data_IF_505974217151
#
_entry.id   IF_505974217151
#
_cell.length_a   1.000
_cell.length_b   1.000
_cell.length_c   1.000
_cell.angle_alpha   90.00
_cell.angle_beta   90.00
_cell.angle_gamma   90.00
#
_symmetry.space_group_name_H-M   'P 1'
#
loop_
_entity.id
_entity.type
_entity.pdbx_description
1 polymer ?
#
# COMPACT_ATOMS: atom_id res chain seq x y z
N UNK A 1 3.33 -21.88 -53.28
CA UNK A 1 2.17 -21.74 -53.70
C UNK A 1 1.54 -20.39 -53.14
N UNK A 2 0.98 -19.90 -53.83
CA UNK A 2 -0.54 -18.94 -53.68
C UNK A 2 -0.77 -18.41 -52.52
N UNK A 3 -1.21 -16.82 -52.50
CA UNK A 3 -1.07 -15.93 -53.18
C UNK A 3 -1.59 -14.25 -52.44
N UNK A 4 -0.98 -13.23 -53.07
CA UNK A 4 -1.18 -12.08 -52.32
C UNK A 4 -2.63 -11.79 -52.29
N UNK A 5 -3.20 -10.64 -51.16
CA UNK A 5 -4.39 -9.80 -51.64
C UNK A 5 -4.04 -8.93 -50.94
N UNK A 6 -3.95 -7.80 -52.00
CA UNK A 6 -3.90 -6.10 -51.81
C UNK A 6 -5.35 -5.71 -52.29
N UNK A 7 -5.72 -4.88 -51.73
CA UNK A 7 -7.33 -4.13 -51.81
C UNK A 7 -6.92 -2.35 -50.58
N UNK A 8 -6.12 -1.64 -51.06
CA UNK A 8 -6.99 -0.45 -52.00
C UNK A 8 -8.05 0.50 -51.18
N UNK A 9 -7.67 1.50 -50.83
CA UNK A 9 -8.33 3.52 -50.76
C UNK A 9 -9.79 3.13 -50.75
N UNK A 10 -10.70 3.63 -50.15
CA UNK A 10 -11.55 4.82 -51.19
C UNK A 10 -12.29 6.03 -49.25
N UNK A 11 -11.61 7.10 -50.19
CA UNK A 11 -12.16 7.88 -49.06
C UNK A 11 -13.99 8.28 -49.44
N UNK A 12 -14.25 9.24 -48.53
CA UNK A 12 -15.26 10.60 -49.16
C UNK A 12 -16.36 10.79 -48.44
N UNK A 13 -16.37 11.97 -48.05
CA UNK A 13 -17.88 13.19 -47.71
C UNK A 13 -18.30 13.17 -46.63
N UNK A 14 -18.34 14.45 -46.31
CA UNK A 14 -18.79 15.61 -46.04
C UNK A 14 -20.47 15.33 -45.86
N UNK A 15 -21.66 15.93 -44.70
CA UNK A 15 -22.46 16.15 -44.75
C UNK A 15 -23.10 17.34 -43.83
N UNK A 16 -22.83 18.88 -44.03
CA UNK A 16 -23.30 19.30 -43.03
C UNK A 16 -24.99 19.67 -43.55
N UNK A 17 -25.29 20.03 -41.96
CA UNK A 17 -27.19 20.64 -42.41
C UNK A 17 -27.43 22.14 -41.45
N UNK A 18 -26.98 23.16 -41.50
CA UNK A 18 -27.33 23.92 -41.13
C UNK A 18 -29.09 24.11 -41.37
N UNK A 19 -29.73 24.32 -40.29
CA UNK A 19 -30.74 24.94 -40.51
C UNK A 19 -30.79 26.35 -39.09
N UNK A 20 -31.56 27.54 -40.11
CA UNK A 20 -31.61 28.98 -39.83
C UNK A 20 -32.98 28.66 -40.60
N UNK A 21 -33.68 29.21 -39.31
CA UNK A 21 -35.50 29.98 -39.70
C UNK A 21 -36.19 30.83 -38.77
N UNK A 22 -35.84 31.83 -37.88
CA UNK A 22 -35.92 33.22 -38.32
C UNK A 22 -36.33 33.99 -37.21
N UNK A 23 -35.95 35.30 -37.33
CA UNK A 23 -36.07 36.54 -36.58
C UNK A 23 -37.32 36.68 -37.31
N UNK A 24 -37.92 38.03 -36.46
CA UNK A 24 -38.60 39.10 -36.54
C UNK A 24 -39.46 39.95 -35.40
N UNK A 25 -39.82 41.45 -35.20
CA UNK A 25 -39.47 41.61 -34.13
C UNK A 25 -40.68 41.91 -33.18
N UNK A 26 -40.38 43.02 -32.11
CA UNK A 26 -40.86 44.24 -30.96
C UNK A 26 -42.00 44.01 -30.65
N UNK A 27 -41.77 44.29 -29.22
CA UNK A 27 -42.18 45.57 -28.64
C UNK A 27 -41.75 45.49 -27.26
N UNK A 28 -41.34 47.11 -26.99
CA UNK A 28 -41.19 47.51 -26.12
C UNK A 28 -41.75 47.41 -24.64
N UNK A 29 -41.92 46.30 -23.54
CA UNK A 29 -42.68 46.68 -22.42
C UNK A 29 -41.64 47.63 -21.30
N UNK A 30 -41.67 48.63 -20.59
CA UNK A 30 -40.96 49.18 -19.59
C UNK A 30 -41.76 48.26 -18.39
N UNK A 31 -40.46 47.73 -18.18
CA UNK A 31 -40.20 46.76 -16.99
C UNK A 31 -40.23 47.73 -15.32
N UNK A 32 -41.48 47.70 -14.84
CA UNK A 32 -41.74 48.52 -13.64
C UNK A 32 -40.65 47.68 -12.91
N UNK A 33 -39.94 48.18 -11.84
CA UNK A 33 -39.53 47.47 -10.78
C UNK A 33 -40.37 47.60 -9.67
N UNK A 34 -41.15 45.65 -10.01
CA UNK A 34 -41.42 45.21 -8.42
C UNK A 34 -40.34 44.92 -7.14
N UNK A 35 -40.66 45.68 -6.48
CA UNK A 35 -39.41 45.18 -5.38
C UNK A 35 -40.01 43.82 -5.03
N UNK A 36 -38.43 42.52 -5.21
CA UNK A 36 -38.94 41.04 -4.64
C UNK A 36 -39.29 41.44 -3.25
N UNK A 37 -39.79 40.24 -2.76
CA UNK A 37 -40.26 40.30 -1.03
C UNK A 37 -38.75 40.08 -0.75
N UNK A 38 -38.65 40.36 0.71
CA UNK A 38 -37.29 40.00 1.42
C UNK A 38 -37.26 38.40 1.60
N UNK A 39 -35.85 37.75 0.64
CA UNK A 39 -36.03 36.58 0.95
C UNK A 39 -35.13 36.70 2.20
N UNK A 40 -35.98 35.87 3.51
CA UNK A 40 -35.65 35.77 4.38
C UNK A 40 -34.95 34.32 4.58
N UNK A 41 -33.81 34.36 4.73
CA UNK A 41 -32.79 33.69 5.00
C UNK A 41 -33.30 32.86 6.09
N UNK A 42 -33.97 31.78 5.70
CA UNK A 42 -34.57 30.65 6.95
C UNK A 42 -33.12 29.67 6.87
N UNK A 43 -32.37 30.32 8.21
CA UNK A 43 -31.35 29.22 8.37
C UNK A 43 -31.72 28.04 8.84
N UNK A 44 -31.95 26.82 8.37
CA UNK A 44 -32.57 25.79 8.91
C UNK A 44 -30.96 25.31 9.82
N UNK A 45 -31.26 24.52 10.95
CA UNK A 45 -30.09 24.59 12.13
C UNK A 45 -29.23 23.21 11.02
N UNK A 46 -28.47 23.70 10.88
CA UNK A 46 -27.22 22.61 10.00
C UNK A 46 -27.82 21.10 11.00
N UNK A 47 -28.51 20.52 9.87
CA UNK A 47 -28.33 18.69 10.52
C UNK A 47 -27.50 18.05 10.39
N UNK A 48 -26.69 17.40 11.22
CA UNK A 48 -25.73 16.03 10.87
C UNK A 48 -26.23 15.51 9.45
N UNK A 49 -25.02 15.16 8.88
CA UNK A 49 -25.28 14.59 7.57
C UNK A 49 -24.46 13.07 7.63
N UNK A 50 -25.67 12.05 8.02
CA UNK A 50 -25.58 11.13 7.65
C UNK A 50 -25.45 10.40 6.64
N UNK A 51 -24.98 10.99 5.22
CA UNK A 51 -24.95 10.79 3.92
C UNK A 51 -23.42 10.43 3.67
N UNK A 52 -22.50 9.61 3.44
CA UNK A 52 -21.14 9.39 2.91
C UNK A 52 -21.40 10.41 1.67
N UNK A 53 -21.67 10.39 0.73
CA UNK A 53 -21.62 11.23 -0.40
C UNK A 53 -21.78 13.01 -0.01
N UNK A 54 -22.47 13.30 0.89
CA UNK A 54 -22.58 14.64 1.19
C UNK A 54 -21.55 15.39 2.01
N UNK A 55 -21.01 13.90 2.70
CA UNK A 55 -20.35 14.43 4.18
C UNK A 55 -18.61 14.74 3.23
N UNK A 56 -18.61 13.83 1.93
CA UNK A 56 -17.13 14.17 1.06
C UNK A 56 -17.83 15.32 0.30
N UNK A 57 -18.71 15.86 0.00
CA UNK A 57 -18.87 17.08 -1.03
C UNK A 57 -18.14 18.34 0.30
N UNK A 58 -18.66 18.15 1.19
CA UNK A 58 -18.89 19.29 2.39
C UNK A 58 -17.29 19.44 2.80
N UNK A 59 -16.13 17.88 2.78
CA UNK A 59 -14.77 18.48 2.98
C UNK A 59 -14.71 19.20 1.77
N UNK A 60 -14.52 18.33 0.55
CA UNK A 60 -13.83 19.02 -0.77
C UNK A 60 -14.32 20.95 -1.08
N UNK A 61 -15.39 21.10 -0.32
CA UNK A 61 -15.74 22.81 -0.87
C UNK A 61 -14.87 23.54 0.18
N UNK A 62 -14.60 23.16 1.31
CA UNK A 62 -13.54 23.91 2.69
C UNK A 62 -12.37 23.40 2.30
N UNK A 63 -11.70 22.28 1.87
CA UNK A 63 -10.04 22.06 1.57
C UNK A 63 -9.75 22.07 0.23
N UNK A 64 -10.40 22.18 -0.82
CA UNK A 64 -9.97 22.09 -2.07
C UNK A 64 -9.27 23.99 -2.40
N UNK A 65 -9.98 25.00 -1.96
CA UNK A 65 -9.76 26.42 -2.41
C UNK A 65 -9.57 26.68 -1.06
N UNK A 66 -8.27 26.76 -0.39
CA UNK A 66 -8.25 27.39 1.19
C UNK A 66 -6.48 27.52 1.84
N UNK A 67 -6.53 28.68 2.30
CA UNK A 67 -5.48 29.26 3.11
C UNK A 67 -5.27 29.01 4.32
N UNK A 68 -6.29 27.88 4.68
CA UNK A 68 -5.75 27.67 6.14
C UNK A 68 -4.57 27.38 6.36
N UNK A 69 -4.20 27.05 7.64
CA UNK A 69 -2.84 26.24 7.90
C UNK A 69 -3.18 26.22 9.52
N UNK A 70 -2.87 24.34 10.07
CA UNK A 70 -2.97 24.19 11.22
C UNK A 70 -1.56 24.27 11.78
N UNK A 71 -1.50 24.92 12.97
CA UNK A 71 -0.41 25.47 13.92
C UNK A 71 -0.54 24.54 15.06
N UNK A 72 0.63 23.61 14.99
CA UNK A 72 0.58 23.01 16.34
C UNK A 72 1.00 23.33 17.31
N UNK A 73 1.03 22.81 18.71
CA UNK A 73 1.96 23.65 19.74
C UNK A 73 3.78 23.65 19.72
N UNK A 74 4.11 22.55 18.82
CA UNK A 74 5.73 22.58 18.40
C UNK A 74 6.00 24.35 17.70
N UNK A 75 5.03 24.93 16.83
CA UNK A 75 5.48 25.97 15.87
C UNK A 75 5.46 25.04 14.85
N UNK A 76 4.88 24.05 14.77
CA UNK A 76 5.42 23.60 12.97
C UNK A 76 3.99 23.55 12.38
N UNK A 77 4.02 23.94 11.11
CA UNK A 77 2.82 23.92 10.50
C UNK A 77 2.23 23.13 9.26
N UNK A 78 0.96 22.90 8.80
CA UNK A 78 0.65 21.81 7.98
C UNK A 78 -0.71 23.05 6.99
N UNK A 79 -0.52 22.84 5.63
CA UNK A 79 -1.41 23.02 5.01
C UNK A 79 -3.30 22.66 5.27
N UNK A 80 -4.09 22.81 5.17
CA UNK A 80 -5.22 22.91 5.25
C UNK A 80 -5.79 22.37 3.73
N UNK A 81 -4.88 22.62 2.82
CA UNK A 81 -5.32 22.40 1.54
C UNK A 81 -5.27 20.99 1.13
N UNK A 82 -5.94 20.43 0.45
CA UNK A 82 -5.64 19.01 -0.69
C UNK A 82 -5.62 19.40 -1.73
N UNK A 83 -4.39 19.20 -2.48
CA UNK A 83 -5.06 19.38 -4.20
C UNK A 83 -6.16 18.20 -4.68
N UNK A 84 -7.17 18.32 -5.16
CA UNK A 84 -7.97 17.25 -5.78
C UNK A 84 -7.94 16.38 -7.24
N UNK A 85 -6.96 17.71 -7.38
CA UNK A 85 -6.65 16.30 -8.79
C UNK A 85 -5.58 15.63 -8.41
N UNK A 86 -4.58 15.53 -7.89
CA UNK A 86 -3.48 15.04 -7.39
C UNK A 86 -3.93 13.60 -6.63
N UNK A 87 -4.89 14.41 -5.41
CA UNK A 87 -6.06 13.00 -5.11
C UNK A 87 -6.63 12.14 -6.37
N UNK A 88 -7.59 12.59 -7.32
CA UNK A 88 -7.94 11.65 -8.41
C UNK A 88 -6.97 11.30 -8.61
N UNK A 89 -5.36 11.43 -8.91
CA UNK A 89 -4.56 10.35 -9.20
C UNK A 89 -4.17 9.70 -8.65
N UNK A 90 -4.42 9.53 -7.54
CA UNK A 90 -3.72 8.51 -6.36
C UNK A 90 -4.44 7.11 -6.89
N UNK A 91 -3.35 6.40 -5.99
CA UNK A 91 -3.72 5.05 -6.03
C UNK A 91 -5.23 4.70 -5.32
N UNK A 92 -5.82 5.73 -4.46
CA UNK A 92 -7.46 5.96 -4.02
C UNK A 92 -8.54 6.27 -4.95
N UNK A 93 -7.97 7.30 -6.02
CA UNK A 93 -8.78 8.36 -6.55
C UNK A 93 -8.99 7.64 -7.89
N UNK A 94 -8.32 6.44 -8.39
CA UNK A 94 -7.75 5.58 -9.74
C UNK A 94 -8.77 4.79 -10.00
N UNK A 95 -9.68 3.62 -8.80
CA UNK A 95 -10.28 2.65 -8.93
C UNK A 95 -11.60 3.28 -9.23
N UNK A 96 -12.12 2.05 -9.79
CA UNK A 96 -13.79 1.72 -10.02
C UNK A 96 -14.66 2.83 -8.93
N UNK A 97 -15.05 2.64 -7.84
CA UNK A 97 -15.13 3.30 -6.35
C UNK A 97 -14.18 4.31 -6.09
N UNK A 98 -14.19 5.37 -6.03
CA UNK A 98 -12.87 6.41 -5.34
C UNK A 98 -13.33 6.66 -3.93
N UNK A 99 -12.09 6.36 -3.21
CA UNK A 99 -12.56 6.44 -1.65
C UNK A 99 -12.57 7.69 -1.28
N UNK A 100 -13.85 7.97 -0.25
CA UNK A 100 -14.10 9.58 -0.01
C UNK A 100 -13.57 10.02 1.03
N UNK A 101 -13.76 11.12 1.64
CA UNK A 101 -12.72 11.64 2.46
C UNK A 101 -12.91 11.32 3.94
N UNK A 102 -14.48 10.24 3.83
CA UNK A 102 -14.66 9.77 5.47
C UNK A 102 -14.20 8.24 5.46
N UNK A 103 -13.50 7.76 4.37
CA UNK A 103 -12.86 6.46 4.23
C UNK A 103 -11.80 6.25 5.57
N UNK A 104 -11.30 7.60 5.31
CA UNK A 104 -9.90 7.52 5.91
C UNK A 104 -10.04 8.14 6.87
N UNK A 105 -10.87 9.64 7.44
CA UNK A 105 -10.96 10.66 8.09
C UNK A 105 -12.17 10.43 9.12
N UNK A 106 -12.14 10.02 10.38
CA UNK A 106 -13.44 9.20 10.84
C UNK A 106 -14.35 10.71 11.01
N UNK A 107 -15.64 10.62 10.57
CA UNK A 107 -16.60 11.56 10.63
C UNK A 107 -16.92 12.11 12.22
N UNK A 108 -16.54 10.87 13.23
CA UNK A 108 -17.32 11.51 14.80
C UNK A 108 -16.02 12.54 15.06
N UNK A 109 -14.93 12.34 14.46
CA UNK A 109 -13.89 13.57 14.74
C UNK A 109 -14.24 14.76 14.08
N UNK A 110 -14.94 14.18 12.92
CA UNK A 110 -14.80 15.65 11.68
C UNK A 110 -16.74 15.76 11.71
N UNK A 111 -17.48 16.13 12.90
CA UNK A 111 -18.70 16.63 12.69
C UNK A 111 -18.79 18.04 12.33
N UNK A 112 -18.62 18.59 11.11
CA UNK A 112 -18.83 20.10 10.39
C UNK A 112 -20.16 21.12 11.04
N UNK A 113 -19.09 21.67 11.41
CA UNK A 113 -17.86 21.97 11.70
C UNK A 113 -16.81 21.86 12.53
N UNK A 114 -16.39 21.22 12.57
CA UNK A 114 -14.93 20.19 13.19
C UNK A 114 -14.30 20.75 14.32
N UNK A 115 -13.86 20.13 15.15
CA UNK A 115 -13.05 20.12 16.27
C UNK A 115 -11.56 20.00 15.53
N UNK A 116 -10.63 21.20 15.90
CA UNK A 116 -9.46 21.15 15.20
C UNK A 116 -8.14 20.13 15.70
N UNK A 117 -7.06 19.96 14.78
CA UNK A 117 -6.26 18.84 15.37
C UNK A 117 -5.70 19.26 16.68
N UNK A 118 -5.57 18.06 17.12
CA UNK A 118 -5.13 18.05 18.87
C UNK A 118 -3.67 17.83 19.04
N UNK A 119 -2.94 17.38 18.10
CA UNK A 119 -2.23 16.92 18.18
C UNK A 119 -0.94 17.94 18.72
N UNK A 120 0.20 17.38 19.56
CA UNK A 120 1.33 18.49 19.82
C UNK A 120 1.71 19.05 19.15
N UNK A 121 2.21 17.78 18.22
CA UNK A 121 3.54 18.44 17.07
C UNK A 121 2.82 17.69 15.78
N UNK A 122 3.77 17.93 14.62
CA UNK A 122 3.63 17.12 13.53
C UNK A 122 3.92 15.52 13.44
N UNK A 123 4.66 15.31 13.98
CA UNK A 123 5.13 14.30 13.70
C UNK A 123 4.07 13.11 14.47
N UNK A 124 3.53 13.67 15.87
CA UNK A 124 2.48 12.98 16.46
C UNK A 124 1.11 12.69 15.69
N UNK A 125 1.15 13.65 15.11
CA UNK A 125 -0.15 13.66 14.19
C UNK A 125 0.06 12.92 12.92
N UNK A 126 1.02 12.34 12.25
CA UNK A 126 1.18 12.01 11.19
C UNK A 126 0.73 10.67 12.15
N UNK A 127 1.84 10.00 13.03
CA UNK A 127 1.62 8.50 13.23
C UNK A 127 0.03 8.49 13.70
N UNK A 128 -0.74 9.46 14.21
CA UNK A 128 -2.23 9.10 15.18
C UNK A 128 -2.91 8.87 13.39
N UNK A 129 -2.88 9.56 12.32
CA UNK A 129 -3.50 9.82 10.80
C UNK A 129 -2.68 8.19 10.35
N UNK A 130 -1.82 8.21 9.96
CA UNK A 130 -1.49 6.56 9.79
C UNK A 130 -2.15 5.59 10.26
N UNK A 131 -2.61 5.73 11.63
CA UNK A 131 -3.65 3.87 12.12
C UNK A 131 -4.16 3.93 11.00
N UNK A 132 -5.43 4.87 9.97
CA UNK A 132 -6.53 4.38 9.16
C UNK A 132 -5.79 4.04 8.09
N UNK A 133 -4.44 4.01 7.70
CA UNK A 133 -4.03 3.17 6.62
C UNK A 133 -3.75 1.65 6.96
N UNK A 134 -4.06 1.40 8.41
CA UNK A 134 -4.41 -0.04 8.57
C UNK A 134 -5.62 -0.92 8.61
N UNK A 135 -6.36 -0.12 8.40
CA UNK A 135 -7.48 -0.43 8.39
C UNK A 135 -8.17 -0.95 7.55
N UNK A 136 -7.33 -0.92 5.82
CA UNK A 136 -7.34 -1.61 4.71
C UNK A 136 -5.99 -2.33 4.58
N UNK A 137 -4.95 -1.45 4.30
CA UNK A 137 -3.80 -2.04 4.39
C UNK A 137 -3.15 -3.15 4.73
N UNK A 138 -2.54 -4.12 5.38
CA UNK A 138 -1.80 -4.96 5.94
C UNK A 138 -0.36 -5.32 5.76
N UNK A 139 0.52 -4.02 5.29
CA UNK A 139 1.94 -4.37 4.33
C UNK A 139 3.00 -4.79 5.47
N UNK A 140 3.28 -6.27 4.71
CA UNK A 140 4.10 -6.95 5.19
C UNK A 140 5.73 -5.98 5.16
N UNK A 141 6.25 -5.00 4.39
CA UNK A 141 7.48 -3.91 4.53
C UNK A 141 7.31 -3.61 5.77
N UNK A 142 6.13 -2.27 6.24
CA UNK A 142 6.20 -1.93 7.45
C UNK A 142 6.80 -2.60 8.41
N UNK A 143 6.16 -3.65 8.46
CA UNK A 143 6.72 -5.15 9.80
C UNK A 143 8.07 -5.12 9.81
N UNK A 144 9.08 -4.95 8.86
CA UNK A 144 10.64 -4.52 9.22
C UNK A 144 10.44 -3.52 9.63
N UNK A 145 10.25 -2.48 10.05
CA UNK A 145 10.34 -1.43 11.02
C UNK A 145 9.88 -1.35 12.68
N UNK A 146 10.22 -0.36 13.13
CA UNK A 146 9.40 -0.35 14.52
C UNK A 146 8.09 -0.10 14.44
N UNK A 147 7.50 -0.98 15.46
CA UNK A 147 5.78 -0.51 15.29
C UNK A 147 5.70 0.61 15.39
N UNK A 148 4.16 1.10 15.57
CA UNK A 148 3.60 2.56 15.92
C UNK A 148 3.56 2.74 17.36
N UNK A 149 3.95 1.69 18.33
CA UNK A 149 4.14 1.58 19.72
C UNK A 149 5.76 2.25 20.03
N UNK A 150 6.33 2.31 19.47
CA UNK A 150 7.85 2.15 19.35
C UNK A 150 8.16 3.56 19.34
N UNK A 151 9.46 4.07 20.47
CA UNK A 151 9.97 5.30 20.62
C UNK A 151 10.20 6.40 19.24
N UNK A 152 10.82 5.47 18.24
CA UNK A 152 10.55 6.30 16.53
C UNK A 152 10.15 4.80 16.03
N UNK A 153 8.58 5.58 15.90
CA UNK A 153 8.37 4.63 15.00
C UNK A 153 8.13 4.99 13.33
N UNK A 154 8.35 4.08 12.31
CA UNK A 154 8.07 4.44 11.06
C UNK A 154 6.70 4.32 10.63
N UNK A 155 5.96 5.30 10.06
CA UNK A 155 4.37 5.42 9.36
C UNK A 155 4.49 5.08 8.38
N UNK A 156 3.04 4.93 7.74
CA UNK A 156 2.92 5.33 5.95
C UNK A 156 3.61 6.37 5.37
N UNK A 157 3.23 7.32 6.07
CA UNK A 157 3.23 8.68 5.41
C UNK A 157 5.09 9.27 5.27
N UNK A 158 5.76 8.47 6.15
CA UNK A 158 7.44 8.69 5.93
C UNK A 158 8.02 8.17 4.43
N UNK A 159 7.17 7.42 3.51
CA UNK A 159 7.91 7.08 2.40
C UNK A 159 6.64 7.74 1.47
N UNK A 160 5.22 6.95 1.96
CA UNK A 160 4.17 7.29 0.67
C UNK A 160 3.83 8.90 1.03
N UNK A 161 3.08 9.56 0.02
CA UNK A 161 2.22 10.94 0.22
C UNK A 161 0.70 9.93 0.58
N UNK A 162 0.01 10.82 1.84
CA UNK A 162 -1.11 11.10 2.06
C UNK A 162 -2.30 10.89 1.30
N UNK A 163 -2.16 12.06 0.37
CA UNK A 163 -3.40 12.19 -0.52
C UNK A 163 -2.71 12.00 -1.93
N UNK A 164 -1.49 11.81 -2.29
CA UNK A 164 -1.27 11.62 -4.09
C UNK A 164 -0.28 10.30 -3.42
N UNK A 165 -0.84 9.12 -2.52
CA UNK A 165 -0.07 7.95 -2.83
C UNK A 165 -0.11 6.73 -3.95
N UNK A 166 0.91 6.80 -4.12
CA UNK A 166 0.96 6.14 -6.00
C UNK A 166 0.80 4.49 -5.63
N UNK A 167 0.64 3.68 -6.62
CA UNK A 167 0.57 2.42 -6.53
C UNK A 167 1.67 1.61 -6.69
N UNK A 168 1.77 0.46 -6.26
CA UNK A 168 3.41 -0.84 -5.42
C UNK A 168 3.98 -0.67 -7.10
N UNK A 169 3.45 -0.91 -8.29
CA UNK A 169 4.41 -1.13 -9.75
C UNK A 169 4.73 0.21 -9.87
N UNK A 170 4.31 1.50 -9.75
CA UNK A 170 4.70 2.89 -9.40
C UNK A 170 6.68 2.83 -8.49
N UNK A 171 6.10 2.21 -7.51
CA UNK A 171 6.58 2.66 -6.44
C UNK A 171 7.99 1.67 -6.62
N UNK A 172 8.13 0.70 -7.66
CA UNK A 172 8.98 -0.80 -7.77
C UNK A 172 9.99 0.23 -9.06
N UNK A 173 10.13 1.24 -9.28
CA UNK A 173 11.28 2.19 -10.01
C UNK A 173 13.01 1.84 -8.95
N UNK A 174 13.64 1.96 -9.60
CA UNK A 174 15.23 1.99 -8.97
C UNK A 174 15.31 3.04 -7.85
N UNK A 175 14.52 4.22 -8.43
CA UNK A 175 14.49 6.00 -7.72
C UNK A 175 13.68 5.81 -6.24
N UNK A 176 13.17 4.52 -5.80
CA UNK A 176 12.74 4.30 -4.86
C UNK A 176 13.57 4.14 -3.51
N UNK A 177 14.67 3.85 -3.77
CA UNK A 177 16.19 3.23 -2.75
C UNK A 177 16.40 4.77 -1.97
N UNK A 178 16.02 5.85 -3.06
CA UNK A 178 16.21 7.22 -2.54
C UNK A 178 15.12 7.59 -1.22
N UNK A 179 14.12 6.89 -1.12
CA UNK A 179 13.11 7.17 -0.01
C UNK A 179 13.77 6.28 1.32
N UNK A 180 14.65 5.03 1.07
CA UNK A 180 14.88 3.93 1.78
C UNK A 180 16.03 4.73 2.31
N UNK A 181 17.16 5.72 2.02
CA UNK A 181 18.40 6.08 2.71
C UNK A 181 18.53 7.49 3.14
N UNK A 182 17.09 7.49 3.51
CA UNK A 182 17.00 8.85 4.00
C UNK A 182 16.96 9.06 5.21
N UNK A 183 16.86 7.40 6.02
CA UNK A 183 17.10 7.11 7.36
C UNK A 183 18.34 5.86 7.21
N UNK A 184 18.20 5.28 6.38
CA UNK A 184 19.44 4.17 5.93
C UNK A 184 20.52 4.86 5.81
N UNK A 185 21.26 4.30 5.59
CA UNK A 185 22.97 4.66 5.43
C UNK A 185 23.17 4.58 3.62
N UNK A 186 23.79 5.52 3.18
CA UNK A 186 23.75 5.42 1.64
C UNK A 186 25.01 4.19 1.19
N UNK A 187 25.38 4.02 2.50
CA UNK A 187 26.71 2.51 2.38
C UNK A 187 25.85 1.40 1.85
N UNK A 188 24.59 1.24 2.40
CA UNK A 188 23.88 0.44 2.22
C UNK A 188 22.93 0.25 1.04
N UNK A 189 23.06 0.96 0.00
CA UNK A 189 22.10 0.87 -0.83
C UNK A 189 22.10 -0.16 -1.69
N UNK A 190 23.26 -0.67 -2.40
CA UNK A 190 23.16 -2.25 -3.11
C UNK A 190 22.46 -2.93 -1.85
N UNK A 191 22.49 -3.38 -0.48
CA UNK A 191 21.71 -4.36 0.30
C UNK A 191 20.37 -4.17 0.46
N UNK A 192 20.31 -2.51 0.39
CA UNK A 192 18.32 -2.04 0.52
C UNK A 192 17.98 -2.32 -0.68
N UNK A 193 18.32 -2.35 -2.30
CA UNK A 193 18.44 -2.88 -3.61
C UNK A 193 18.10 -4.25 -3.52
N UNK A 194 19.13 -4.74 -3.09
CA UNK A 194 18.73 -6.84 -2.86
C UNK A 194 17.20 -6.62 -2.11
N UNK A 195 17.08 -6.00 -0.90
CA UNK A 195 15.95 -6.54 0.24
C UNK A 195 14.61 -5.92 -0.92
N UNK A 196 15.00 -4.80 -2.05
CA UNK A 196 13.76 -4.41 -2.40
C UNK A 196 13.50 -5.49 -3.89
N UNK A 197 14.36 -5.96 -4.56
CA UNK A 197 14.32 -6.86 -5.54
C UNK A 197 14.06 -8.37 -4.69
N UNK A 198 14.25 -8.77 -3.66
CA UNK A 198 13.82 -9.82 -2.82
C UNK A 198 12.40 -9.73 -2.67
N UNK A 199 11.47 -8.63 -3.21
CA UNK A 199 10.13 -9.00 -2.98
C UNK A 199 9.30 -8.44 -1.34
N UNK A 200 10.15 -6.96 -0.76
CA UNK A 200 10.11 -5.88 0.04
C UNK A 200 8.57 -5.80 0.32
N UNK A 201 8.05 -5.31 -1.37
CA UNK A 201 6.45 -5.11 -1.52
C UNK A 201 5.59 -6.20 -1.52
N UNK A 202 5.87 -7.44 -1.13
CA UNK A 202 5.26 -8.79 -1.94
C UNK A 202 4.11 -8.87 -0.99
N UNK A 203 2.69 -8.58 -1.14
CA UNK A 203 1.81 -9.17 -0.58
C UNK A 203 1.23 -9.99 0.41
N UNK A 204 1.76 -11.06 -0.83
CA UNK A 204 1.20 -12.51 -1.12
C UNK A 204 2.13 -13.98 -0.60
N UNK A 205 1.60 -14.08 1.03
CA UNK A 205 3.10 -14.57 1.63
C UNK A 205 3.05 -16.21 1.44
N UNK A 206 2.43 -16.53 0.18
CA UNK A 206 2.78 -17.95 -1.01
C UNK A 206 3.92 -17.66 -1.68
N UNK A 207 4.51 -16.34 -2.16
CA UNK A 207 5.92 -16.26 -2.67
C UNK A 207 6.91 -16.50 -2.38
N UNK A 208 8.28 -16.99 -2.95
CA UNK A 208 9.87 -16.91 -2.37
C UNK A 208 10.09 -15.74 -1.18
N UNK A 209 9.48 -14.64 -2.34
CA UNK A 209 9.90 -13.20 -2.41
C UNK A 209 9.54 -12.77 -0.99
N UNK A 210 8.10 -12.96 -0.37
CA UNK A 210 7.57 -12.91 0.90
C UNK A 210 9.10 -13.47 1.85
N UNK A 211 9.25 -14.24 2.02
CA UNK A 211 10.30 -14.68 3.31
C UNK A 211 11.33 -14.78 3.16
N UNK A 212 12.04 -14.25 1.54
CA UNK A 212 13.17 -14.05 0.89
C UNK A 212 13.78 -12.29 1.36
N UNK A 213 12.91 -11.37 1.50
CA UNK A 213 12.79 -10.16 2.11
C UNK A 213 13.50 -10.10 3.14
N UNK A 214 12.89 -11.01 3.91
CA UNK A 214 14.20 -11.18 5.99
C UNK A 214 14.85 -11.92 5.36
N UNK A 215 15.00 -13.35 5.04
CA UNK A 215 15.74 -14.41 4.98
C UNK A 215 17.03 -14.15 3.78
N UNK A 216 16.98 -13.21 3.09
CA UNK A 216 18.15 -12.68 2.16
C UNK A 216 19.22 -12.30 3.25
N UNK A 217 18.89 -11.69 4.37
CA UNK A 217 19.77 -10.39 5.25
C UNK A 217 20.75 -11.11 5.81
N UNK A 218 22.41 -10.54 5.53
CA UNK A 218 23.39 -11.06 6.27
C UNK A 218 23.03 -11.23 7.36
N UNK A 219 24.19 -12.18 7.92
CA UNK A 219 24.14 -12.43 9.77
C UNK A 219 23.02 -13.18 10.67
N UNK A 220 22.07 -13.16 9.85
CA UNK A 220 20.94 -13.30 10.46
C UNK A 220 20.89 -15.17 11.72
N UNK A 221 20.76 -14.96 12.68
CA UNK A 221 20.92 -16.30 13.48
C UNK A 221 20.16 -16.39 14.44
N UNK A 222 19.12 -17.47 14.45
CA UNK A 222 19.25 -18.12 15.84
C UNK A 222 19.84 -18.73 16.21
N UNK A 223 19.71 -18.44 17.55
CA UNK A 223 20.66 -18.67 19.11
C UNK A 223 19.93 -19.66 20.15
N UNK A 224 19.93 -21.04 19.74
CA UNK A 224 19.35 -21.72 21.26
C UNK A 224 19.53 -21.31 22.11
N UNK A 225 19.14 -21.85 23.31
CA UNK A 225 19.07 -21.61 25.05
C UNK A 225 20.51 -22.79 25.11
N UNK A 226 20.83 -23.68 24.57
CA UNK A 226 22.22 -24.00 24.98
C UNK A 226 23.41 -23.21 24.22
N UNK A 227 23.39 -22.39 23.68
CA UNK A 227 24.09 -21.85 23.01
C UNK A 227 24.71 -22.40 21.34
N UNK A 228 24.22 -22.78 21.13
CA UNK A 228 24.10 -23.78 19.32
C UNK A 228 23.34 -22.45 18.70
N UNK A 229 23.57 -22.63 17.71
CA UNK A 229 23.25 -21.17 16.46
C UNK A 229 23.24 -21.98 15.55
N UNK A 230 22.24 -21.33 14.48
CA UNK A 230 21.66 -21.31 12.69
C UNK A 230 21.73 -20.62 12.28
N UNK A 231 22.09 -20.29 11.26
CA UNK A 231 22.05 -19.48 10.35
C UNK A 231 20.84 -19.27 9.47
N UNK A 232 20.40 -18.11 9.60
CA UNK A 232 18.60 -18.02 9.18
C UNK A 232 19.00 -17.58 7.40
N UNK A 233 19.90 -16.86 7.02
CA UNK A 233 20.47 -16.37 6.07
C UNK A 233 20.16 -16.81 4.51
N UNK A 234 19.73 -16.99 3.67
CA UNK A 234 19.51 -17.86 2.68
C UNK A 234 20.06 -16.75 1.71
N UNK A 235 20.86 -17.60 0.68
CA UNK A 235 21.50 -17.45 -0.56
C UNK A 235 20.23 -17.36 -1.49
N UNK A 236 19.35 -16.64 -2.04
CA UNK A 236 18.59 -16.83 -3.60
C UNK A 236 19.22 -17.90 -4.77
N UNK A 237 19.99 -17.11 -5.10
CA UNK A 237 20.76 -18.32 -6.52
C UNK A 237 21.67 -19.34 -5.62
N UNK A 238 21.99 -19.36 -4.39
CA UNK A 238 22.08 -21.16 -4.30
C UNK A 238 21.06 -22.14 -3.98
N UNK A 239 19.70 -21.83 -3.25
CA UNK A 239 18.61 -22.21 -3.69
C UNK A 239 18.31 -22.41 -4.74
N UNK A 240 18.08 -21.48 -5.82
CA UNK A 240 17.35 -21.65 -7.15
C UNK A 240 18.46 -22.54 -8.14
N UNK A 241 19.71 -23.50 -7.93
CA UNK A 241 20.74 -24.04 -8.49
C UNK A 241 20.44 -25.41 -7.76
N UNK A 242 19.53 -25.45 -6.14
CA UNK A 242 19.76 -26.46 -5.49
C UNK A 242 18.74 -27.95 -6.19
N UNK A 243 18.71 -29.03 -5.73
CA UNK A 243 18.56 -29.67 -6.27
C UNK A 243 16.58 -29.96 -6.34
N UNK A 244 16.06 -28.57 -4.98
CA UNK A 244 14.98 -28.21 -4.60
C UNK A 244 14.78 -26.66 -5.48
N UNK A 245 15.38 -26.58 -6.41
CA UNK A 245 15.04 -25.19 -7.45
C UNK A 245 15.16 -25.43 -8.57
N UNK A 246 15.78 -24.80 -9.42
CA UNK A 246 15.08 -24.83 -10.91
C UNK A 246 15.00 -25.91 -12.06
N UNK A 247 16.38 -27.11 -11.59
CA UNK A 247 16.38 -28.21 -11.94
C UNK A 247 16.18 -29.62 -11.71
N UNK A 248 14.89 -29.00 -10.67
CA UNK A 248 13.88 -29.84 -9.88
C UNK A 248 13.05 -30.79 -10.90
N UNK A 249 12.99 -31.80 -11.18
CA UNK A 249 12.27 -32.63 -12.12
C UNK A 249 10.73 -32.56 -12.11
N UNK A 250 10.18 -32.00 -11.05
CA UNK A 250 8.86 -31.99 -10.63
C UNK A 250 8.27 -30.57 -11.46
N UNK A 251 9.00 -29.79 -10.38
CA UNK A 251 8.62 -28.07 -10.54
C UNK A 251 9.96 -27.53 -9.74
N UNK A 252 9.86 -26.24 -9.62
CA UNK A 252 10.71 -25.73 -8.59
C UNK A 252 10.01 -25.77 -7.12
N UNK A 253 10.64 -25.89 -5.88
CA UNK A 253 9.73 -26.20 -5.11
C UNK A 253 10.05 -24.61 -3.82
N UNK A 254 8.81 -23.76 -3.93
CA UNK A 254 8.66 -22.36 -2.81
C UNK A 254 9.08 -23.00 -1.93
N UNK A 255 9.13 -22.21 -1.10
CA UNK A 255 10.05 -21.85 0.90
C UNK A 255 8.52 -22.87 1.55
N UNK A 256 7.08 -22.40 1.49
CA UNK A 256 6.00 -23.32 1.86
C UNK A 256 5.80 -24.69 1.03
N UNK A 257 6.44 -25.06 0.11
CA UNK A 257 6.68 -26.52 0.21
C UNK A 257 7.35 -26.90 1.26
N UNK A 258 7.99 -26.47 1.83
CA UNK A 258 8.66 -27.40 3.19
C UNK A 258 8.08 -26.74 4.66
N UNK A 259 8.25 -25.32 4.29
CA UNK A 259 7.42 -24.61 5.35
C UNK A 259 5.98 -24.88 5.64
N UNK A 260 5.39 -25.95 6.11
CA UNK A 260 4.03 -26.24 5.78
C UNK A 260 3.11 -25.73 7.16
N UNK A 261 3.62 -24.58 8.28
CA UNK A 261 3.42 -24.24 9.42
C UNK A 261 2.73 -22.76 8.70
N UNK A 262 2.06 -22.08 9.33
CA UNK A 262 1.92 -20.67 9.45
C UNK A 262 2.76 -19.73 9.48
N UNK A 263 3.72 -19.31 8.36
CA UNK A 263 4.59 -18.80 8.44
C UNK A 263 4.46 -17.28 8.10
N UNK A 264 3.03 -16.25 8.11
CA UNK A 264 2.52 -15.50 8.35
C UNK A 264 3.38 -14.68 9.43
N UNK A 265 4.10 -13.20 8.84
CA UNK A 265 4.40 -12.40 10.32
C UNK A 265 4.00 -11.60 10.37
N UNK A 266 4.10 -11.28 12.22
CA UNK A 266 4.65 -12.08 13.05
C UNK A 266 4.23 -13.19 13.44
N UNK A 267 5.08 -14.45 12.94
CA UNK A 267 5.16 -15.94 12.43
C UNK A 267 5.22 -16.40 14.03
N UNK A 268 5.37 -17.38 14.60
CA UNK A 268 5.15 -17.82 16.23
C UNK A 268 7.10 -18.12 16.02
N UNK A 269 7.30 -17.37 17.17
CA UNK A 269 8.86 -17.67 17.85
C UNK A 269 9.35 -19.48 17.72
N UNK A 270 10.44 -19.88 17.35
CA UNK A 270 10.78 -21.24 17.53
C UNK A 270 11.01 -21.38 18.72
N UNK A 271 10.40 -21.97 19.85
CA UNK A 271 10.76 -22.44 20.96
C UNK A 271 11.60 -23.84 21.19
N UNK A 272 12.34 -24.25 21.02
CA UNK A 272 13.35 -25.40 21.07
C UNK A 272 14.61 -25.19 21.89
N UNK A 273 15.02 -25.70 22.61
CA UNK A 273 16.49 -26.12 23.40
C UNK A 273 17.64 -25.68 22.53
N UNK A 274 17.42 -26.37 21.70
CA UNK A 274 19.09 -26.82 20.88
C UNK A 274 18.57 -27.03 19.26
N UNK A 275 19.74 -27.00 18.60
CA UNK A 275 19.92 -27.21 17.22
C UNK A 275 19.36 -28.42 16.96
N UNK A 276 19.64 -29.77 17.59
CA UNK A 276 19.74 -30.41 16.60
C UNK A 276 17.83 -30.97 17.64
N UNK A 277 17.36 -30.57 17.92
CA UNK A 277 15.66 -30.75 18.84
C UNK A 277 14.98 -30.00 17.33
N UNK A 278 15.25 -28.97 16.84
CA UNK A 278 15.06 -27.93 15.91
C UNK A 278 15.26 -29.04 14.58
N UNK A 279 16.21 -29.58 14.16
CA UNK A 279 16.41 -30.51 13.39
C UNK A 279 15.35 -31.61 13.27
N UNK A 280 15.84 -32.16 14.05
CA UNK A 280 14.72 -33.06 14.44
C UNK A 280 13.07 -32.93 14.40
N UNK A 281 12.66 -31.48 14.50
CA UNK A 281 10.93 -31.42 14.40
C UNK A 281 10.92 -30.82 12.74
N UNK A 282 11.67 -30.35 12.59
CA UNK A 282 11.99 -29.91 10.74
C UNK A 282 12.03 -31.58 10.20
N UNK A 283 12.44 -32.18 10.37
CA UNK A 283 12.61 -33.54 10.08
C UNK A 283 11.45 -34.29 8.83
N UNK A 284 10.71 -34.52 10.01
CA UNK A 284 9.20 -35.01 8.93
C UNK A 284 8.84 -34.19 7.58
N UNK A 285 9.13 -32.78 7.31
CA UNK A 285 8.50 -32.51 6.25
C UNK A 285 9.34 -32.89 4.89
N UNK A 286 10.59 -33.39 5.13
CA UNK A 286 10.94 -34.69 3.95
C UNK A 286 10.36 -35.70 3.53
N UNK A 287 9.24 -36.08 4.33
CA UNK A 287 8.77 -37.46 4.11
C UNK A 287 7.66 -36.93 3.25
N UNK A 288 7.05 -35.82 2.83
CA UNK A 288 6.30 -35.16 1.81
C UNK A 288 6.79 -35.84 0.82
N UNK A 289 7.55 -35.61 0.22
CA UNK A 289 8.29 -35.95 -1.38
C UNK A 289 9.23 -37.20 -1.45
N UNK A 290 10.21 -37.69 0.24
CA UNK A 290 10.75 -38.77 -0.14
C UNK A 290 10.46 -39.61 0.88
N UNK A 291 9.31 -40.46 0.94
CA UNK A 291 8.75 -41.50 1.95
C UNK A 291 9.89 -42.14 2.32
N UNK A 292 10.32 -43.01 0.99
CA UNK A 292 10.79 -44.17 1.21
C UNK A 292 12.43 -43.83 2.03
N UNK A 293 13.36 -43.40 1.74
CA UNK A 293 14.24 -42.54 2.23
C UNK A 293 14.47 -42.07 3.65
N UNK A 294 13.08 -41.42 4.02
CA UNK A 294 12.29 -41.54 5.75
C UNK A 294 11.96 -42.27 6.40
N UNK A 295 11.19 -43.78 5.79
CA UNK A 295 11.58 -44.94 6.29
C UNK A 295 13.00 -45.16 6.38
N UNK A 296 13.59 -45.46 5.29
CA UNK A 296 14.93 -46.08 5.54
C UNK A 296 15.93 -45.32 6.54
N UNK A 297 15.60 -44.06 7.20
CA UNK A 297 16.26 -43.50 7.59
C UNK A 297 15.96 -43.68 9.72
N UNK A 298 14.88 -43.77 9.60
CA UNK A 298 14.04 -44.52 10.22
C UNK A 298 14.43 -45.67 10.95
N UNK A 299 14.42 -46.58 10.54
CA UNK A 299 15.23 -47.50 10.38
C UNK A 299 16.36 -47.98 10.32
N UNK A 300 17.16 -46.76 10.37
CA UNK A 300 18.48 -46.96 11.25
C UNK A 300 19.47 -46.98 11.84
N UNK A 301 20.33 -47.81 12.52
CA UNK A 301 21.09 -47.71 14.11
C UNK A 301 21.80 -46.40 14.51
N UNK A 302 21.68 -45.61 13.45
CA UNK A 302 22.55 -44.22 13.02
C UNK A 302 21.30 -42.89 13.29
N UNK A 303 20.42 -43.44 13.52
CA UNK A 303 18.93 -42.27 13.23
C UNK A 303 19.33 -40.73 14.37
#
# INVERSE_FOLDING_TARGET
MRSFFLWLLAASLLAAALILWGEKPGSAEASRLALAPAVTTSQAPFQQVDDPARSDFACRLCHQDTTAVIEFPSGETISAQVDLQHLALSAHGTVEEPLACTSCHDPNEYRIPHDGVTAPDYRRYQIEKSAACVDCHQPTHLTNHPDMAAEEPVVCTDCHDSHEVQPVDEWETVEITVNCVQCHDVEEEDRLTAVLEAGLFTSEPREDAYCLACHTQPDMTLTFANGDTKSLTIDPEVLRQSVHGEDNPWQPLACRNCHQDDMTYPHEPVDVGRLREYSLEKYPACASCHDHNYDLALDSVHG
#
